data_IF_781201689453
#
_entry.id   IF_781201689453
#
_cell.length_a   1.000
_cell.length_b   1.000
_cell.length_c   1.000
_cell.angle_alpha   90.00
_cell.angle_beta   90.00
_cell.angle_gamma   90.00
#
_symmetry.space_group_name_H-M   'P 1'
#
loop_
_entity.id
_entity.type
_entity.pdbx_description
1 polymer ?
#
# COMPACT_ATOMS: atom_id res chain seq x y z
N UNK A 1 24.33 2.38 -5.79
CA UNK A 1 23.91 2.28 -4.71
C UNK A 1 22.99 0.99 -4.51
N UNK A 2 22.39 0.53 -3.75
CA UNK A 2 21.84 -0.38 -3.54
C UNK A 2 20.28 0.38 -2.97
N UNK A 3 19.20 -0.19 -3.80
CA UNK A 3 17.95 0.53 -3.79
C UNK A 3 17.89 -0.45 -2.60
N UNK A 4 17.97 -1.50 -1.94
CA UNK A 4 17.18 -2.40 -0.93
C UNK A 4 16.90 -1.92 0.33
N UNK A 5 17.78 -1.10 0.90
CA UNK A 5 17.17 -1.02 1.94
C UNK A 5 16.03 -0.02 2.14
N UNK A 6 16.15 0.96 0.78
CA UNK A 6 14.80 2.06 0.67
C UNK A 6 13.40 1.48 0.79
N UNK A 7 13.71 0.13 -0.78
CA UNK A 7 12.70 -0.83 -0.75
C UNK A 7 12.01 -1.21 0.17
N UNK A 8 12.65 -2.07 1.38
CA UNK A 8 12.62 -2.54 2.43
C UNK A 8 11.76 -1.95 3.58
N UNK A 9 12.43 -0.61 3.79
CA UNK A 9 11.69 0.91 4.26
C UNK A 9 10.40 1.16 4.20
N UNK A 10 10.10 1.03 2.66
CA UNK A 10 9.15 1.14 2.11
C UNK A 10 8.05 0.44 2.42
N UNK A 11 8.08 -0.71 2.38
CA UNK A 11 7.37 -1.95 2.61
C UNK A 11 6.85 -2.04 4.17
N UNK A 12 7.71 -1.59 4.77
CA UNK A 12 8.07 -1.76 6.97
C UNK A 12 6.84 -0.66 6.76
N UNK A 13 7.14 0.08 5.89
CA UNK A 13 5.76 1.89 6.53
C UNK A 13 4.20 1.24 5.53
N UNK A 14 4.78 0.45 4.65
CA UNK A 14 3.18 0.16 4.01
C UNK A 14 2.26 -0.52 5.24
N UNK A 15 3.45 -1.73 6.10
CA UNK A 15 2.66 -2.79 7.03
C UNK A 15 2.27 -1.86 7.72
N UNK A 16 3.14 -0.45 8.53
CA UNK A 16 2.55 0.15 9.65
C UNK A 16 0.77 0.85 9.15
N UNK A 17 1.33 1.51 7.80
CA UNK A 17 0.01 1.85 7.34
C UNK A 17 -1.35 1.47 7.31
N UNK A 18 -1.12 0.04 7.09
CA UNK A 18 -2.41 -0.88 7.22
C UNK A 18 -3.00 -1.49 8.78
N UNK A 19 -1.68 -1.08 9.27
CA UNK A 19 -1.82 -1.53 11.03
C UNK A 19 -2.98 -0.47 11.63
N UNK A 20 -2.65 0.47 10.96
CA UNK A 20 -2.81 1.96 11.91
C UNK A 20 -4.26 2.31 10.77
N UNK A 21 -4.66 1.62 9.92
CA UNK A 21 -5.98 2.00 8.93
C UNK A 21 -6.65 1.07 9.48
N UNK A 22 -6.10 -0.25 10.15
CA UNK A 22 -7.15 -1.43 10.48
C UNK A 22 -7.71 -0.44 11.88
N UNK A 23 -7.43 0.23 12.98
CA UNK A 23 -7.55 0.65 13.92
C UNK A 23 -8.69 1.91 13.93
N UNK A 24 -8.53 2.24 12.55
CA UNK A 24 -9.90 3.13 12.32
C UNK A 24 -11.01 2.80 12.22
N UNK A 25 -10.55 1.38 11.47
CA UNK A 25 -11.89 1.06 11.10
C UNK A 25 -12.44 -0.27 12.46
N UNK A 26 -11.49 -0.83 13.27
CA UNK A 26 -11.97 -1.56 14.00
C UNK A 26 -13.37 -1.33 14.74
N UNK A 27 -13.32 0.13 15.31
CA UNK A 27 -14.47 0.22 15.92
C UNK A 27 -15.75 -0.09 15.28
N UNK A 28 -16.05 -0.41 13.85
CA UNK A 28 -16.99 -0.18 12.96
C UNK A 28 -17.57 -1.66 12.92
N UNK A 29 -16.42 -2.21 13.12
CA UNK A 29 -16.86 -3.99 12.79
C UNK A 29 -17.98 -4.81 12.23
N UNK A 30 -19.12 -4.17 13.35
CA UNK A 30 -20.29 -4.68 13.25
C UNK A 30 -21.29 -3.98 12.13
N UNK A 31 -20.39 -3.49 11.12
CA UNK A 31 -20.88 -2.67 9.88
C UNK A 31 -20.23 -3.66 8.78
N UNK A 32 -21.45 -4.56 8.18
CA UNK A 32 -20.70 -5.21 6.72
C UNK A 32 -19.10 -4.38 5.90
N UNK A 33 -19.31 -3.22 5.56
CA UNK A 33 -18.62 -2.17 5.00
C UNK A 33 -17.31 -2.32 5.44
N UNK A 34 -17.36 -2.06 6.93
CA UNK A 34 -16.37 -1.87 7.45
C UNK A 34 -15.48 -3.35 7.81
N UNK A 35 -16.25 -4.44 8.07
CA UNK A 35 -15.26 -5.61 7.78
C UNK A 35 -14.62 -6.08 6.24
N UNK A 36 -15.33 -5.67 5.16
CA UNK A 36 -14.89 -5.54 3.83
C UNK A 36 -13.67 -4.85 3.85
N UNK A 37 -13.67 -3.42 4.43
CA UNK A 37 -12.57 -2.54 4.23
C UNK A 37 -11.53 -3.33 5.06
N UNK A 38 -11.80 -4.07 6.39
CA UNK A 38 -11.05 -5.00 7.34
C UNK A 38 -9.96 -6.17 6.64
N UNK A 39 -10.67 -6.83 5.32
CA UNK A 39 -10.49 -7.51 4.84
C UNK A 39 -9.03 -7.18 4.02
N UNK A 40 -9.47 -6.22 3.21
CA UNK A 40 -8.84 -5.82 1.94
C UNK A 40 -7.64 -5.01 2.34
N UNK A 41 -7.92 -4.64 4.14
CA UNK A 41 -6.32 -3.96 4.22
C UNK A 41 -5.66 -5.21 5.02
N UNK A 42 -6.14 -6.06 5.56
CA UNK A 42 -5.75 -7.44 5.96
C UNK A 42 -5.02 -7.85 4.49
N UNK A 43 -5.71 -8.07 3.46
CA UNK A 43 -5.32 -8.76 2.06
C UNK A 43 -3.53 -7.67 1.96
N UNK A 44 -3.76 -6.61 1.59
CA UNK A 44 -2.74 -5.74 1.76
C UNK A 44 -1.33 -6.09 2.50
N UNK A 45 -1.63 -5.85 3.73
CA UNK A 45 -0.76 -6.13 5.29
C UNK A 45 0.09 -7.22 4.68
N UNK A 46 -1.06 -8.68 4.52
CA UNK A 46 -0.22 -9.96 4.36
C UNK A 46 0.64 -9.76 3.26
N UNK A 47 0.67 -9.07 1.98
CA UNK A 47 1.32 -9.35 0.78
C UNK A 47 2.67 -8.62 1.03
N UNK A 48 2.07 -6.94 1.67
CA UNK A 48 3.63 -6.31 2.11
C UNK A 48 4.59 -7.19 2.98
N UNK A 49 3.66 -7.99 4.06
CA UNK A 49 4.69 -8.53 5.12
C UNK A 49 5.58 -9.35 4.23
N UNK A 50 4.80 -10.48 3.38
CA UNK A 50 5.32 -11.81 2.56
C UNK A 50 6.78 -10.91 2.01
N UNK A 51 6.86 -10.46 1.01
CA UNK A 51 7.79 -9.09 0.45
C UNK A 51 8.77 -8.87 1.73
N UNK A 52 8.40 -8.80 2.87
CA UNK A 52 9.49 -8.37 3.69
C UNK A 52 10.19 -9.18 4.19
N UNK A 53 9.33 -10.69 4.04
CA UNK A 53 10.33 -12.14 4.72
C UNK A 53 11.13 -12.54 3.67
N UNK A 54 10.82 -12.39 2.10
CA UNK A 54 11.59 -12.88 1.26
C UNK A 54 11.78 -11.45 0.55
N UNK A 55 12.62 -10.57 0.46
CA UNK A 55 12.51 -9.36 -0.11
C UNK A 55 13.48 -9.49 -1.65
N UNK A 56 12.66 -9.39 -2.15
CA UNK A 56 13.15 -9.64 -4.09
C UNK A 56 12.95 -7.88 -4.53
N UNK A 57 13.89 -7.79 -5.15
CA UNK A 57 14.37 -6.13 -5.79
C UNK A 57 14.69 -6.48 -7.00
N UNK A 58 13.49 -6.65 -8.23
CA UNK A 58 13.02 -7.08 -9.17
C UNK A 58 11.80 -6.20 -9.49
N UNK A 59 11.76 -6.48 -11.13
CA UNK A 59 10.41 -5.73 -11.81
C UNK A 59 9.13 -5.82 -11.42
N UNK A 60 9.40 -7.88 -11.49
CA UNK A 60 8.26 -7.97 -11.43
C UNK A 60 7.78 -7.95 -9.78
N UNK A 61 8.47 -8.03 -8.89
CA UNK A 61 7.86 -7.84 -7.73
C UNK A 61 7.58 -6.53 -7.43
N UNK A 62 8.43 -5.02 -7.80
CA UNK A 62 7.95 -4.02 -7.59
C UNK A 62 6.34 -3.24 -8.57
N UNK A 63 6.60 -4.37 -9.01
CA UNK A 63 5.44 -4.21 -10.31
C UNK A 63 3.98 -4.46 -9.02
N UNK A 64 3.83 -5.54 -8.56
CA UNK A 64 3.45 -6.58 -7.57
C UNK A 64 2.98 -5.55 -6.42
N UNK A 65 3.75 -5.07 -5.66
CA UNK A 65 3.50 -4.12 -4.57
C UNK A 65 2.79 -2.96 -4.96
N UNK A 66 3.12 -2.24 -6.05
CA UNK A 66 2.25 -1.08 -6.60
C UNK A 66 1.13 -1.76 -7.04
N UNK A 67 0.61 -2.40 -7.71
CA UNK A 67 -0.65 -2.88 -7.80
C UNK A 67 -1.33 -3.32 -7.09
N UNK A 68 -0.98 -4.11 -5.53
CA UNK A 68 -1.67 -4.57 -4.53
C UNK A 68 -2.02 -2.75 -3.82
N UNK A 69 -1.52 -2.11 -3.71
CA UNK A 69 -1.40 -0.84 -2.93
C UNK A 69 -2.37 -0.36 -3.95
N UNK A 70 -2.38 -0.04 -5.12
CA UNK A 70 -3.17 0.73 -6.04
C UNK A 70 -4.28 0.01 -6.39
N UNK A 71 -4.93 -1.43 -6.16
CA UNK A 71 -6.16 -2.04 -5.91
C UNK A 71 -6.98 -1.47 -4.94
N UNK A 72 -6.09 -1.54 -3.69
CA UNK A 72 -6.79 -1.47 -2.29
C UNK A 72 -6.92 -0.25 -2.35
N UNK A 73 -6.68 1.45 -2.66
CA UNK A 73 -6.97 2.66 -2.95
C UNK A 73 -8.14 2.84 -3.69
N UNK A 74 -8.04 1.84 -4.91
CA UNK A 74 -9.08 2.15 -5.62
C UNK A 74 -10.35 1.32 -5.35
N UNK A 75 -10.44 -0.10 -4.28
CA UNK A 75 -11.74 -0.08 -4.17
C UNK A 75 -12.03 0.16 -2.53
N UNK A 76 -11.40 1.09 -2.10
CA UNK A 76 -11.92 1.72 -0.88
C UNK A 76 -12.40 2.78 -0.64
N UNK A 77 -12.42 3.67 -1.95
CA UNK A 77 -13.26 4.52 -2.42
C UNK A 77 -14.76 4.43 -3.00
N UNK A 78 -15.04 3.32 -2.83
CA UNK A 78 -16.56 2.95 -2.77
C UNK A 78 -17.03 3.14 -1.13
N UNK A 79 -16.34 2.55 -0.58
CA UNK A 79 -16.53 2.75 1.58
C UNK A 79 -16.87 3.68 2.17
N UNK A 80 -16.11 4.44 1.61
CA UNK A 80 -15.75 5.61 1.86
C UNK A 80 -16.62 6.70 1.59
N UNK A 81 -17.92 6.03 0.91
CA UNK A 81 -19.10 6.98 0.45
C UNK A 81 -20.62 6.48 1.80
N UNK A 82 -19.96 5.54 2.11
CA UNK A 82 -21.06 4.72 3.28
C UNK A 82 -20.65 5.15 4.46
N UNK A 83 -19.27 6.00 5.60
CA UNK A 83 -19.20 6.36 6.36
C UNK A 83 -20.12 7.12 6.84
N UNK A 84 -20.85 7.18 7.95
CA UNK A 84 -21.65 8.01 7.65
C UNK A 84 -21.21 9.12 7.66
N UNK A 85 -21.54 10.46 7.28
CA UNK A 85 -21.75 11.61 7.05
C UNK A 85 -20.55 12.39 7.71
N UNK A 86 -21.37 12.28 8.85
CA UNK A 86 -21.30 12.86 10.27
C UNK A 86 -19.74 12.14 10.96
N UNK A 87 -19.11 11.77 10.51
CA UNK A 87 -17.38 11.73 11.37
C UNK A 87 -16.69 11.98 10.00
N UNK A 88 -16.20 13.37 10.05
CA UNK A 88 -15.42 14.29 9.47
C UNK A 88 -13.78 14.23 10.07
N UNK A 89 -13.99 13.95 11.25
CA UNK A 89 -12.45 13.68 12.04
C UNK A 89 -12.01 11.89 11.12
N UNK A 90 -12.68 11.16 11.17
CA UNK A 90 -12.13 9.68 11.35
C UNK A 90 -12.08 10.02 9.28
N UNK A 91 -12.84 10.89 8.65
CA UNK A 91 -12.72 10.96 7.52
C UNK A 91 -11.25 11.23 7.01
N UNK A 92 -11.24 12.75 7.59
CA UNK A 92 -9.70 13.45 7.43
C UNK A 92 -8.63 12.67 7.89
N UNK A 93 -8.76 11.35 8.87
CA UNK A 93 -7.45 10.46 9.23
C UNK A 93 -7.32 9.92 8.16
N UNK A 94 -8.76 8.92 7.35
CA UNK A 94 -7.98 8.09 6.62
C UNK A 94 -7.44 8.39 5.31
N UNK A 95 -8.41 9.86 4.81
CA UNK A 95 -7.44 10.72 3.57
C UNK A 95 -5.99 10.80 3.57
N UNK A 96 -5.58 11.09 5.21
CA UNK A 96 -3.85 11.09 5.33
C UNK A 96 -3.32 10.29 5.19
N UNK A 97 -3.97 8.93 5.68
CA UNK A 97 -3.48 7.52 5.68
C UNK A 97 -3.06 7.14 4.45
N UNK A 98 -3.85 7.52 3.45
CA UNK A 98 -3.89 6.91 1.94
C UNK A 98 -2.92 7.88 1.08
N UNK A 99 -3.23 9.64 1.82
CA UNK A 99 -1.58 9.96 1.06
C UNK A 99 -0.44 9.26 1.19
N UNK A 100 -0.50 8.72 2.21
CA UNK A 100 0.69 8.07 2.77
C UNK A 100 0.92 6.79 2.78
N UNK A 101 0.00 6.13 1.89
CA UNK A 101 0.39 4.48 0.90
C UNK A 101 0.42 5.52 -0.11
N UNK A 102 -0.49 6.79 -0.67
CA UNK A 102 0.36 7.15 -1.98
C UNK A 102 1.88 7.40 -2.42
N UNK A 103 2.62 7.97 -0.99
CA UNK A 103 3.63 8.32 -0.93
C UNK A 103 4.90 6.98 -1.22
N UNK A 104 4.17 5.52 -0.67
CA UNK A 104 4.45 4.55 -0.68
C UNK A 104 5.04 3.73 -1.84
N UNK A 105 3.53 4.04 -2.58
CA UNK A 105 3.34 3.03 -3.98
C UNK A 105 4.74 4.03 -5.15
N UNK A 106 4.44 5.60 -4.76
CA UNK A 106 5.70 6.67 -5.55
C UNK A 106 7.17 6.11 -5.52
N UNK A 107 6.96 5.90 -3.93
CA UNK A 107 8.74 5.51 -3.87
C UNK A 107 8.90 4.03 -4.57
N UNK A 108 8.05 2.91 -4.45
CA UNK A 108 8.14 2.10 -4.84
C UNK A 108 8.44 1.83 -6.74
N UNK A 109 7.83 2.91 -6.98
CA UNK A 109 7.05 2.88 -8.38
C UNK A 109 8.70 3.91 -9.00
N UNK A 110 9.25 4.61 -8.39
CA UNK A 110 10.53 5.24 -8.83
C UNK A 110 11.45 4.41 -8.84
N UNK A 111 11.82 3.64 -7.88
CA UNK A 111 12.39 2.18 -7.68
C UNK A 111 12.37 0.87 -8.76
N UNK A 112 10.94 0.71 -9.18
CA UNK A 112 11.21 0.08 -10.39
C UNK A 112 11.09 0.66 -11.68
N UNK A 113 11.00 2.08 -12.17
CA UNK A 113 11.57 2.67 -13.41
C UNK A 113 13.48 2.37 -13.22
N UNK A 114 13.79 2.32 -12.04
CA UNK A 114 15.53 2.61 -11.87
C UNK A 114 15.74 1.51 -12.24
N UNK A 115 15.12 0.06 -11.85
CA UNK A 115 15.63 -1.48 -12.34
C UNK A 115 15.30 -1.55 -13.91
N UNK A 116 14.27 -0.77 -14.26
CA UNK A 116 13.53 -1.05 -15.75
C UNK A 116 14.76 -0.45 -16.79
N UNK A 117 15.06 0.67 -16.42
CA UNK A 117 16.01 1.51 -17.21
C UNK A 117 17.33 0.46 -17.14
N UNK A 118 18.05 0.17 -16.31
CA UNK A 118 19.31 -0.92 -16.18
C UNK A 118 19.15 -1.84 -16.97
N UNK A 119 18.14 -2.66 -16.97
CA UNK A 119 17.95 -3.53 -18.02
C UNK A 119 17.90 -3.17 -19.53
N UNK A 120 17.30 -2.27 -19.88
CA UNK A 120 17.36 -1.54 -20.69
C UNK A 120 18.87 -1.19 -21.40
N UNK A 121 19.51 -0.62 -20.49
CA UNK A 121 20.80 0.15 -20.92
C UNK A 121 22.01 -1.48 -21.30
N UNK A 122 21.61 -2.45 -20.25
CA UNK A 122 21.83 -4.01 -20.64
C UNK A 122 21.88 -4.48 -21.57
N UNK A 123 20.48 -4.52 -22.27
CA UNK A 123 20.14 -5.31 -23.58
C UNK A 123 21.04 -4.62 -24.41
N UNK A 124 21.05 -3.47 -24.38
CA UNK A 124 21.93 -2.95 -25.65
C UNK A 124 23.69 -2.61 -26.00
N UNK A 125 24.13 -3.66 -25.06
CA UNK A 125 25.62 -4.29 -24.96
C UNK A 125 25.61 -5.58 -25.35
#
# INVERSE_FOLDING_TARGET
MSFLPTYLALLQRGVALCDTLAKVYEPDIAQDWASRTLMQIGSLRMGLADCLIDPELVLEQTSLVTGMIDKYIDSHWADYREIPKSDLTKRARVLELHEDLMAVINGVGAISNVLREDRLSRSQT
#
